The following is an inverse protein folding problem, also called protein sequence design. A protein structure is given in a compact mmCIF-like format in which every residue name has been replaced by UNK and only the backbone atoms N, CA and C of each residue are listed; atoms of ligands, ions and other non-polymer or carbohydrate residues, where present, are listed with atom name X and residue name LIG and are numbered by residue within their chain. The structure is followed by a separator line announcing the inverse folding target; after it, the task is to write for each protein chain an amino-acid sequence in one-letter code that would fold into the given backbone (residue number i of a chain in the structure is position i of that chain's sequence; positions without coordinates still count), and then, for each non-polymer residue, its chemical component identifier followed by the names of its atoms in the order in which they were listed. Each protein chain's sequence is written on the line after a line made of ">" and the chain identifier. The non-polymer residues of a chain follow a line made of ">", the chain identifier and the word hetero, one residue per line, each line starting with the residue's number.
data_IF_471579728058
#
_entry.id   IF_471579728058
#
_cell.length_a   1.000
_cell.length_b   1.000
_cell.length_c   1.000
_cell.angle_alpha   90.00
_cell.angle_beta   90.00
_cell.angle_gamma   90.00
#
_symmetry.space_group_name_H-M   'P 1'
#
loop_
_entity.id
_entity.type
_entity.pdbx_description
1 polymer ?
#
# COMPACT_ATOMS: atom_id res chain seq x y z
N UNK A 1 -1.33 8.97 -11.12
CA UNK A 1 -2.20 9.43 -11.60
C UNK A 1 -3.00 10.46 -10.27
N UNK A 2 -3.61 11.10 -10.62
CA UNK A 2 -4.11 12.48 -9.86
C UNK A 2 -5.97 12.74 -9.80
N UNK A 3 -6.40 12.94 -8.42
CA UNK A 3 -7.66 12.76 -8.60
C UNK A 3 -8.04 14.27 -7.34
N UNK A 4 -9.25 15.17 -7.39
CA UNK A 4 -9.49 16.33 -6.42
C UNK A 4 -11.08 15.41 -5.62
N UNK A 5 -10.40 16.07 -4.39
CA UNK A 5 -11.86 15.59 -3.56
C UNK A 5 -13.06 16.73 -3.40
N UNK A 6 -14.33 15.85 -4.66
CA UNK A 6 -15.38 16.84 -5.21
C UNK A 6 -16.17 16.82 -3.99
N UNK A 7 -16.31 16.52 -3.56
CA UNK A 7 -17.60 15.89 -1.99
C UNK A 7 -17.21 14.73 -0.96
N UNK A 8 -17.37 14.65 0.23
CA UNK A 8 -17.30 13.18 0.73
C UNK A 8 -17.52 14.15 2.50
N UNK A 9 -17.77 12.76 3.40
CA UNK A 9 -17.98 13.14 4.58
C UNK A 9 -15.91 13.20 5.35
N UNK A 10 -15.96 12.65 6.18
CA UNK A 10 -15.29 12.49 6.88
C UNK A 10 -13.34 11.36 6.53
N UNK A 11 -12.60 11.94 5.82
CA UNK A 11 -12.41 10.68 5.10
C UNK A 11 -10.88 11.06 4.96
N UNK A 12 -10.17 10.22 5.26
CA UNK A 12 -8.39 9.78 5.23
C UNK A 12 -7.78 9.11 4.20
N UNK A 13 -6.71 8.97 3.78
CA UNK A 13 -6.00 8.67 3.00
C UNK A 13 -4.71 7.95 3.81
N UNK A 14 -4.89 6.70 3.78
CA UNK A 14 -4.11 5.49 5.07
C UNK A 14 -2.97 4.73 4.24
N UNK A 15 -1.53 5.07 4.38
CA UNK A 15 -0.46 5.05 3.68
C UNK A 15 -0.08 3.49 5.05
N UNK A 16 -0.03 2.39 3.79
CA UNK A 16 0.61 0.99 4.95
C UNK A 16 0.17 1.01 5.70
N UNK A 17 -1.75 1.76 6.25
CA UNK A 17 -1.65 1.21 7.74
C UNK A 17 -1.31 1.81 8.69
N UNK A 18 -0.14 2.87 8.53
CA UNK A 18 0.41 3.45 9.81
C UNK A 18 0.52 5.16 9.73
N UNK A 19 0.56 5.47 8.34
CA UNK A 19 0.03 7.09 8.21
C UNK A 19 -0.95 7.28 7.86
N UNK A 20 -2.21 8.24 8.63
CA UNK A 20 -3.04 8.34 7.91
C UNK A 20 -3.37 9.73 8.09
N UNK A 21 -3.36 10.64 6.71
CA UNK A 21 -3.52 11.82 6.28
C UNK A 21 -5.30 12.02 6.45
N UNK A 22 -5.40 13.56 6.88
CA UNK A 22 -6.92 13.65 6.93
C UNK A 22 -7.55 14.32 5.07
N UNK A 23 -8.07 13.53 4.50
CA UNK A 23 -8.92 14.46 3.51
C UNK A 23 -9.80 15.79 4.16
N UNK A 24 -9.97 16.75 3.16
CA UNK A 24 -10.91 17.82 2.83
C UNK A 24 -11.55 17.95 1.31
N UNK A 25 -12.27 18.67 1.32
CA UNK A 25 -13.28 18.86 0.18
C UNK A 25 -12.31 19.84 -0.77
N UNK A 26 -11.63 19.72 -1.41
CA UNK A 26 -10.84 20.64 -2.74
C UNK A 26 -9.59 19.99 -2.38
N UNK A 27 -9.10 19.32 -1.75
CA UNK A 27 -7.88 18.90 -1.65
C UNK A 27 -7.57 17.78 -3.07
N UNK A 28 -6.00 17.96 -3.64
CA UNK A 28 -5.76 17.40 -4.30
C UNK A 28 -4.72 15.81 -4.05
N UNK A 29 -5.37 15.03 -4.58
CA UNK A 29 -4.43 13.38 -4.17
C UNK A 29 -3.29 13.00 -5.32
N UNK A 30 -2.17 13.24 -5.35
CA UNK A 30 -1.18 12.46 -6.56
C UNK A 30 -0.78 11.52 -5.88
N UNK A 31 -0.56 10.24 -7.45
CA UNK A 31 0.08 8.87 -6.86
C UNK A 31 0.90 8.88 -7.71
N UNK A 32 2.26 9.37 -7.61
CA UNK A 32 3.44 9.11 -8.13
C UNK A 32 4.40 7.53 -7.50
N UNK A 33 5.28 7.31 -8.48
CA UNK A 33 6.18 6.11 -7.79
C UNK A 33 6.84 7.48 -6.80
N UNK A 34 7.86 6.58 -6.13
CA UNK A 34 9.03 7.38 -4.92
C UNK A 34 9.93 7.62 -5.43
N UNK A 35 10.45 8.89 -4.98
CA UNK A 35 11.87 8.96 -5.82
C UNK A 35 12.66 7.84 -5.65
N UNK A 36 12.83 7.06 -4.26
CA UNK A 36 13.87 5.97 -3.98
C UNK A 36 12.90 4.79 -3.64
N UNK A 37 13.32 4.00 -4.75
CA UNK A 37 13.01 2.34 -4.33
C UNK A 37 13.06 2.07 -2.83
N UNK A 38 12.13 1.00 -2.41
CA UNK A 38 12.27 0.12 -1.52
C UNK A 38 13.61 -1.26 -1.30
N UNK A 39 14.74 -0.87 -0.77
CA UNK A 39 16.00 -2.02 -1.41
C UNK A 39 15.92 -3.00 0.39
N UNK A 40 15.30 -4.29 -0.52
CA UNK A 40 15.10 -5.50 0.23
C UNK A 40 16.42 -6.31 0.86
N UNK A 41 16.38 -6.25 1.63
CA UNK A 41 17.57 -7.35 2.10
C UNK A 41 17.23 -8.83 1.58
N UNK A 42 18.18 -9.72 0.47
CA UNK A 42 18.13 -10.77 0.33
C UNK A 42 18.54 -11.99 1.10
N UNK A 43 17.67 -12.50 1.93
CA UNK A 43 18.16 -13.81 2.62
C UNK A 43 18.84 -15.27 1.70
N UNK A 44 19.96 -15.68 2.46
CA UNK A 44 20.09 -16.63 2.00
C UNK A 44 19.07 -18.15 1.84
N UNK A 45 18.81 -18.63 0.75
CA UNK A 45 17.69 -19.62 1.27
C UNK A 45 16.16 -19.14 1.15
N UNK A 46 16.29 -18.13 1.24
CA UNK A 46 14.89 -17.47 1.33
C UNK A 46 13.97 -18.43 -0.22
N UNK A 47 12.63 -18.60 0.25
CA UNK A 47 11.83 -19.40 -1.04
C UNK A 47 11.89 -18.46 -2.34
N UNK A 48 11.70 -18.84 -3.23
CA UNK A 48 11.03 -18.31 -4.11
C UNK A 48 9.54 -17.29 -4.06
N UNK A 49 9.11 -16.50 -4.83
CA UNK A 49 7.88 -15.54 -4.60
C UNK A 49 6.75 -16.37 -4.63
N UNK A 50 6.77 -17.11 -5.73
CA UNK A 50 5.10 -17.98 -6.10
C UNK A 50 5.10 -19.20 -4.71
N UNK A 51 6.44 -19.67 -4.07
CA UNK A 51 6.23 -20.72 -2.91
C UNK A 51 6.04 -20.10 -2.28
N UNK A 52 6.44 -18.95 -1.77
CA UNK A 52 6.15 -18.01 -0.67
C UNK A 52 4.10 -17.91 -0.52
N UNK A 53 3.77 -16.91 -2.03
CA UNK A 53 2.63 -17.12 -2.11
C UNK A 53 1.80 -17.94 -1.76
N UNK A 54 1.82 -19.72 -2.13
CA UNK A 54 1.11 -20.92 -2.27
C UNK A 54 1.15 -21.17 -0.66
N UNK A 55 2.27 -20.65 0.30
CA UNK A 55 2.50 -20.81 1.44
C UNK A 55 1.62 -20.10 2.55
N UNK A 56 1.46 -19.08 1.72
CA UNK A 56 0.40 -17.74 2.65
C UNK A 56 -1.10 -18.49 1.98
N UNK A 57 -1.25 -18.82 0.90
CA UNK A 57 -3.15 -19.07 1.28
C UNK A 57 -3.28 -20.44 1.77
N UNK A 58 -2.51 -21.46 1.73
CA UNK A 58 -2.24 -22.92 2.21
C UNK A 58 -2.78 -22.75 3.66
N UNK A 59 -2.32 -21.38 4.55
CA UNK A 59 -2.55 -20.84 5.88
C UNK A 59 -4.26 -20.46 5.73
N UNK A 60 -5.18 -20.49 5.01
CA UNK A 60 -6.22 -19.72 4.86
C UNK A 60 -7.51 -21.13 5.76
N UNK A 61 -8.16 -20.73 6.03
CA UNK A 61 -9.47 -21.07 6.42
C UNK A 61 -9.98 -21.60 5.29
N UNK A 62 -10.56 -23.09 5.24
CA UNK A 62 -11.49 -23.35 4.11
C UNK A 62 -12.65 -22.74 4.52
#
# INVERSE_FOLDING_TARGET
>A
MTCTIVQGEDAVVSIDGWIDQPLKIGDRVSVTEAEQPINFVELQGAAPFWDLVRQKVDLLPR
#
